data_IF_521760494033
#
_entry.id   IF_521760494033
#
_cell.length_a   1.000
_cell.length_b   1.000
_cell.length_c   1.000
_cell.angle_alpha   90.00
_cell.angle_beta   90.00
_cell.angle_gamma   90.00
#
_symmetry.space_group_name_H-M   'P 1'
#
loop_
_entity.id
_entity.type
_entity.pdbx_description
1 polymer ?
#
# COMPACT_ATOMS: atom_id res chain seq x y z
N UNK A 1 29.76 -6.76 -4.12
CA UNK A 1 29.10 -7.51 -4.77
C UNK A 1 28.08 -8.12 -3.84
N UNK A 2 26.82 -7.87 -3.66
CA UNK A 2 25.28 -8.60 -3.24
C UNK A 2 25.66 -9.86 -3.73
N UNK A 3 25.47 -10.74 -3.11
CA UNK A 3 25.24 -12.45 -3.19
C UNK A 3 23.54 -12.08 -4.00
N UNK A 4 23.40 -13.06 -5.31
CA UNK A 4 22.08 -12.57 -6.14
C UNK A 4 20.82 -13.68 -5.21
N UNK A 5 21.14 -14.03 -3.59
CA UNK A 5 19.51 -14.91 -2.70
C UNK A 5 19.93 -13.81 -1.93
N UNK A 6 20.33 -12.54 -1.64
CA UNK A 6 20.27 -11.98 -0.68
C UNK A 6 19.01 -11.02 -0.71
N UNK A 7 18.13 -10.80 0.06
CA UNK A 7 16.79 -9.81 0.28
C UNK A 7 17.68 -8.70 -0.16
N UNK A 8 16.82 -8.07 -0.37
CA UNK A 8 16.49 -5.93 -0.73
C UNK A 8 15.58 -5.77 -0.64
N UNK A 9 15.36 -4.93 0.31
CA UNK A 9 13.77 -4.45 0.66
C UNK A 9 13.52 -3.14 0.40
N UNK A 10 12.48 -2.82 -0.20
CA UNK A 10 12.53 -1.04 -0.43
C UNK A 10 10.75 -0.61 0.23
N UNK A 11 11.37 0.14 1.13
CA UNK A 11 9.98 0.34 2.06
C UNK A 11 9.72 1.61 1.75
N UNK A 12 8.49 2.16 0.71
CA UNK A 12 7.97 3.03 0.20
C UNK A 12 6.74 4.04 1.57
N UNK A 13 6.73 5.07 1.44
CA UNK A 13 6.06 5.68 1.83
C UNK A 13 6.26 5.32 3.72
N UNK A 14 7.60 4.95 4.00
CA UNK A 14 7.90 4.12 4.82
C UNK A 14 7.89 5.02 6.60
N UNK A 15 7.11 6.34 6.52
CA UNK A 15 6.97 6.83 8.12
C UNK A 15 7.51 7.10 9.14
N UNK A 16 7.22 6.23 10.00
CA UNK A 16 8.15 6.04 10.80
C UNK A 16 8.36 4.51 11.64
N UNK A 17 8.06 3.62 10.43
CA UNK A 17 9.17 2.39 10.01
C UNK A 17 10.08 2.13 9.94
N UNK A 18 10.87 1.40 10.43
CA UNK A 18 12.58 1.43 10.42
C UNK A 18 13.04 0.37 10.15
N UNK A 19 11.97 -0.47 9.14
CA UNK A 19 11.92 -2.04 8.74
C UNK A 19 12.66 -1.62 7.17
N UNK A 20 13.51 -2.63 6.10
CA UNK A 20 13.78 -2.41 4.98
C UNK A 20 15.11 -1.95 4.27
N UNK A 21 15.83 -1.86 3.87
CA UNK A 21 17.30 -1.66 3.05
C UNK A 21 17.50 -0.61 2.91
N UNK A 22 15.99 0.15 2.01
CA UNK A 22 15.61 1.52 1.51
C UNK A 22 14.74 2.23 2.65
N UNK A 23 14.47 3.47 2.65
CA UNK A 23 13.27 3.25 4.06
C UNK A 23 12.96 5.05 2.97
N UNK A 24 11.82 4.72 2.05
CA UNK A 24 11.84 5.99 1.12
C UNK A 24 10.60 7.06 1.62
N UNK A 25 10.77 8.04 1.65
CA UNK A 25 9.30 9.04 2.25
C UNK A 25 9.37 10.51 1.27
N UNK A 26 8.55 10.70 1.11
CA UNK A 26 8.10 12.02 0.25
C UNK A 26 9.01 13.08 2.03
N UNK A 27 8.68 13.16 2.82
CA UNK A 27 8.93 13.74 4.45
C UNK A 27 10.42 13.14 4.11
N UNK A 28 11.00 14.15 5.43
CA UNK A 28 11.88 13.82 6.19
C UNK A 28 11.79 13.35 7.39
N UNK A 29 11.59 11.62 7.96
CA UNK A 29 11.03 11.37 9.21
C UNK A 29 12.71 10.49 9.80
N UNK A 30 11.77 10.53 11.21
CA UNK A 30 13.09 9.63 11.79
C UNK A 30 13.34 8.05 10.93
N UNK A 31 12.88 7.83 10.28
CA UNK A 31 13.27 6.31 10.06
C UNK A 31 13.28 6.57 8.81
N UNK A 32 13.13 7.30 7.57
CA UNK A 32 13.38 7.62 6.46
C UNK A 32 15.36 7.70 5.81
N UNK A 33 15.62 7.07 4.63
CA UNK A 33 17.20 6.99 4.66
C UNK A 33 17.45 7.68 3.37
N UNK A 34 16.17 7.57 2.24
CA UNK A 34 16.19 8.62 0.92
C UNK A 34 14.94 9.34 1.63
N UNK A 35 14.74 10.55 0.42
CA UNK A 35 13.60 11.11 0.36
C UNK A 35 13.21 11.47 -1.25
N UNK A 36 12.31 11.12 -1.42
CA UNK A 36 11.89 11.01 -2.84
C UNK A 36 10.54 10.73 -3.13
N UNK A 37 9.93 11.40 -4.47
CA UNK A 37 8.18 10.92 -4.93
C UNK A 37 8.34 10.06 -5.20
N UNK A 38 7.20 9.07 -4.37
CA UNK A 38 6.97 7.68 -5.29
C UNK A 38 6.04 7.42 -6.25
N UNK A 39 5.85 8.68 -6.97
CA UNK A 39 5.05 8.51 -8.56
C UNK A 39 6.68 8.29 -9.61
N UNK A 40 7.67 8.65 -8.88
CA UNK A 40 9.08 8.33 -9.87
C UNK A 40 10.32 7.82 -9.06
N UNK A 41 10.31 6.72 -9.02
CA UNK A 41 11.31 5.71 -8.27
C UNK A 41 12.63 6.24 -8.66
N UNK A 42 13.67 6.71 -7.95
CA UNK A 42 15.13 7.16 -8.30
C UNK A 42 15.94 5.93 -8.61
N UNK A 43 15.36 4.47 -9.28
CA UNK A 43 16.32 3.56 -8.88
C UNK A 43 16.17 3.38 -10.33
N UNK A 44 17.29 2.12 -10.80
CA UNK A 44 17.46 0.97 -12.02
C UNK A 44 16.57 0.24 -11.66
N UNK A 45 16.23 -0.58 -12.78
CA UNK A 45 15.30 -1.66 -13.37
C UNK A 45 16.10 -3.10 -12.60
N UNK A 46 15.02 -3.40 -11.84
CA UNK A 46 15.19 -4.92 -11.27
C UNK A 46 16.18 -5.08 -10.09
N UNK A 47 16.11 -3.78 -9.58
CA UNK A 47 16.75 -3.80 -8.03
C UNK A 47 16.12 -4.64 -6.85
N UNK A 48 15.13 -4.14 -6.25
CA UNK A 48 14.75 -4.84 -5.01
C UNK A 48 13.84 -6.45 -5.38
N UNK A 49 14.22 -7.12 -4.31
CA UNK A 49 13.76 -8.64 -4.47
C UNK A 49 11.77 -8.37 -3.43
N UNK A 50 12.43 -7.38 -2.54
CA UNK A 50 10.82 -7.03 -1.82
C UNK A 50 10.56 -5.47 -1.59
N UNK A 51 9.20 -5.24 -2.02
CA UNK A 51 8.89 -3.48 -2.12
C UNK A 51 7.60 -4.00 -1.04
N UNK A 52 7.67 -2.87 0.19
CA UNK A 52 6.30 -3.02 0.80
C UNK A 52 6.13 -1.45 0.80
N UNK A 53 4.64 -1.52 0.93
CA UNK A 53 4.03 -0.11 1.60
C UNK A 53 2.43 -0.59 2.19
N UNK A 54 2.73 0.59 3.00
CA UNK A 54 1.56 1.18 3.43
C UNK A 54 0.76 2.06 3.54
N UNK A 55 -0.38 2.23 3.59
CA UNK A 55 -0.92 3.69 3.14
C UNK A 55 -0.87 4.96 2.05
N UNK A 56 -0.06 4.37 1.14
CA UNK A 56 0.69 4.81 0.29
C UNK A 56 -0.37 5.22 -1.33
N UNK A 57 -1.05 4.01 -1.41
CA UNK A 57 -1.52 4.18 -2.92
C UNK A 57 -2.35 4.92 -2.89
N UNK A 58 -3.65 5.26 -2.15
CA UNK A 58 -4.70 5.94 -2.14
C UNK A 58 -4.27 7.51 -2.40
N UNK A 59 -2.76 8.03 -1.75
CA UNK A 59 -2.26 9.48 -2.24
C UNK A 59 -1.30 9.76 -3.33
N UNK A 60 -1.38 8.46 -4.39
CA UNK A 60 -1.04 8.23 -5.70
C UNK A 60 -2.02 8.90 -6.59
N UNK A 61 -1.76 10.21 -7.33
CA UNK A 61 -2.78 10.77 -8.05
C UNK A 61 -2.53 10.00 -9.22
N UNK A 62 -1.61 9.27 -9.93
CA UNK A 62 -1.40 8.17 -10.87
C UNK A 62 -1.20 6.47 -10.16
N UNK A 63 -2.44 5.90 -9.41
CA UNK A 63 -1.86 4.89 -8.93
C UNK A 63 -1.31 3.62 -9.93
N UNK A 64 -1.82 4.00 -11.35
CA UNK A 64 -1.39 3.02 -12.31
C UNK A 64 -0.14 2.95 -12.59
N UNK A 65 0.54 4.39 -12.86
CA UNK A 65 1.69 4.94 -13.34
C UNK A 65 2.80 4.70 -11.78
N UNK A 66 2.61 4.87 -10.46
CA UNK A 66 3.51 4.31 -9.17
C UNK A 66 3.67 2.96 -9.62
N UNK A 67 2.38 2.18 -9.75
CA UNK A 67 2.77 0.47 -9.65
C UNK A 67 3.70 -0.13 -10.90
N UNK A 68 3.75 0.59 -12.09
CA UNK A 68 4.07 0.64 -13.13
C UNK A 68 5.67 0.71 -12.55
N UNK A 69 6.10 1.54 -12.03
CA UNK A 69 7.09 2.17 -11.51
C UNK A 69 7.55 0.72 -10.60
N UNK A 70 7.11 0.78 -9.71
CA UNK A 70 7.06 -0.21 -8.79
C UNK A 70 7.51 -1.49 -9.46
N UNK A 71 6.57 -2.07 -10.45
CA UNK A 71 7.00 -3.46 -11.07
C UNK A 71 8.37 -3.07 -11.70
N UNK A 72 8.44 -1.99 -12.06
CA UNK A 72 9.99 -1.97 -12.68
C UNK A 72 11.34 -2.17 -12.18
N UNK A 73 10.93 -1.21 -10.86
CA UNK A 73 12.17 -2.05 -9.87
C UNK A 73 12.29 -2.61 -9.22
N UNK A 74 11.60 -3.89 -8.98
CA UNK A 74 11.30 -4.79 -8.43
C UNK A 74 11.77 -6.20 -9.71
N UNK A 75 12.82 -6.79 -8.88
CA UNK A 75 13.69 -8.00 -9.64
C UNK A 75 12.05 -9.43 -10.52
N UNK A 76 12.66 -9.58 -11.25
CA UNK A 76 11.77 -11.10 -11.64
C UNK A 76 11.60 -12.52 -10.58
N UNK A 77 10.46 -12.13 -10.33
CA UNK A 77 10.23 -13.10 -8.93
C UNK A 77 9.71 -12.70 -7.21
N UNK A 78 10.22 -10.98 -7.91
CA UNK A 78 10.03 -9.96 -6.70
C UNK A 78 8.63 -9.94 -5.97
N UNK A 79 8.46 -9.66 -4.96
CA UNK A 79 7.42 -9.49 -4.24
C UNK A 79 7.20 -8.52 -3.67
N UNK A 80 6.01 -7.67 -3.78
CA UNK A 80 5.11 -6.31 -3.14
C UNK A 80 4.06 -6.82 -2.06
N UNK A 81 3.97 -6.49 -1.38
CA UNK A 81 3.47 -6.41 0.07
C UNK A 81 2.57 -4.96 0.04
N UNK A 82 1.27 -4.85 -0.09
CA UNK A 82 1.05 -3.38 -0.20
C UNK A 82 -0.05 -3.78 0.56
N UNK A 83 -0.82 -2.45 1.67
CA UNK A 83 -1.77 -2.44 2.17
C UNK A 83 -2.20 -1.12 2.26
N UNK A 84 -3.53 -0.91 1.64
CA UNK A 84 -4.10 0.61 1.67
C UNK A 84 -5.48 0.13 2.03
N UNK A 85 -6.12 1.33 2.10
CA UNK A 85 -7.79 1.44 2.48
C UNK A 85 -9.06 0.97 1.87
N UNK A 86 -10.31 -0.10 2.60
CA UNK A 86 -10.79 -0.23 2.19
C UNK A 86 -11.74 0.58 2.02
N UNK A 87 -12.11 1.13 0.19
CA UNK A 87 -13.52 1.69 0.51
C UNK A 87 -14.93 0.85 0.61
N UNK A 88 -14.58 -0.47 0.90
CA UNK A 88 -16.17 -1.02 1.37
C UNK A 88 -16.77 -1.09 2.75
N UNK A 89 -15.56 -0.74 3.36
CA UNK A 89 -15.49 -0.56 5.08
C UNK A 89 -16.53 0.10 5.36
N UNK A 90 -17.90 -0.60 5.81
CA UNK A 90 -18.84 0.51 6.41
C UNK A 90 -18.55 1.68 7.81
N UNK A 91 -17.01 1.51 7.76
CA UNK A 91 -16.63 2.51 8.52
C UNK A 91 -16.53 4.46 7.99
N UNK A 92 -16.50 4.17 6.86
CA UNK A 92 -16.26 5.34 5.85
C UNK A 92 -17.40 5.98 5.80
N UNK A 93 -18.71 5.27 5.71
CA UNK A 93 -20.17 5.67 5.64
C UNK A 93 -21.01 6.33 7.02
N UNK A 94 -20.35 5.64 7.93
CA UNK A 94 -21.02 5.69 9.05
C UNK A 94 -20.63 6.88 9.96
N UNK A 95 -19.00 6.53 9.88
CA UNK A 95 -18.72 7.87 11.18
C UNK A 95 -18.63 8.97 10.38
N UNK A 96 -18.95 9.22 9.22
CA UNK A 96 -18.66 10.12 8.23
C UNK A 96 -16.90 10.54 7.97
N UNK A 97 -16.22 9.47 8.33
CA UNK A 97 -14.37 9.54 8.24
C UNK A 97 -14.70 9.96 7.12
N UNK A 98 -13.10 10.98 7.17
CA UNK A 98 -12.42 11.58 5.80
C UNK A 98 -11.71 10.32 4.82
N UNK A 99 -12.80 9.68 3.89
CA UNK A 99 -12.66 9.02 2.71
C UNK A 99 -11.40 10.09 1.99
N UNK A 100 -11.44 11.04 2.00
CA UNK A 100 -10.63 12.12 0.81
C UNK A 100 -9.41 12.52 1.95
N UNK A 101 -9.38 11.70 2.96
CA UNK A 101 -8.06 11.84 3.42
C UNK A 101 -8.11 13.03 5.05
N UNK A 102 -6.92 13.73 5.25
CA UNK A 102 -7.12 14.49 6.24
C UNK A 102 -6.60 15.62 6.09
N UNK A 103 -7.23 16.60 6.32
CA UNK A 103 -6.53 18.53 5.70
C UNK A 103 -6.67 18.96 7.21
N UNK A 104 -5.97 18.42 8.35
CA UNK A 104 -5.67 18.94 9.54
C UNK A 104 -3.84 19.51 8.77
N UNK A 105 -3.91 20.76 9.99
CA UNK A 105 -2.44 21.49 10.05
C UNK A 105 -2.30 22.13 8.64
N UNK A 106 -2.46 22.27 7.73
CA UNK A 106 -2.23 22.68 6.55
C UNK A 106 -1.11 21.52 5.98
N UNK A 107 -1.48 20.03 6.30
CA UNK A 107 -0.99 18.96 5.60
C UNK A 107 -1.78 18.63 4.37
N UNK A 108 -1.46 18.23 3.23
CA UNK A 108 -1.83 17.72 1.98
C UNK A 108 -2.01 16.12 2.49
N UNK A 109 -2.57 15.47 3.16
CA UNK A 109 -2.41 14.03 3.49
C UNK A 109 -4.26 13.97 2.50
N UNK A 110 -4.20 14.32 1.25
CA UNK A 110 -5.18 13.86 0.73
C UNK A 110 -5.61 12.59 -0.27
N UNK A 111 -6.33 11.75 -0.32
CA UNK A 111 -6.75 10.23 -0.91
C UNK A 111 -6.94 10.98 -2.22
N UNK A 112 -6.37 10.58 -3.53
CA UNK A 112 -7.32 10.58 -4.87
C UNK A 112 -7.39 9.30 -5.50
N UNK A 113 -7.35 8.17 -4.46
CA UNK A 113 -8.30 7.09 -4.95
C UNK A 113 -8.62 6.41 -3.79
N UNK A 114 -9.85 5.68 -3.61
CA UNK A 114 -9.67 4.85 -2.60
C UNK A 114 -10.46 3.41 -3.47
N UNK A 115 -9.77 1.76 -3.17
CA UNK A 115 -9.88 0.91 -3.41
C UNK A 115 -10.70 -0.30 -2.98
N UNK A 116 -11.22 -1.14 -3.50
CA UNK A 116 -12.31 -2.36 -2.86
C UNK A 116 -10.92 -3.25 -3.61
N UNK A 117 -11.13 -4.87 -2.76
CA UNK A 117 -10.39 -5.59 -2.86
C UNK A 117 -10.65 -6.12 -4.92
N UNK A 118 -11.67 -5.97 -5.36
CA UNK A 118 -11.92 -6.63 -6.43
C UNK A 118 -10.94 -5.20 -7.79
N UNK A 119 -11.45 -3.89 -6.87
CA UNK A 119 -10.30 -2.74 -7.83
C UNK A 119 -8.50 -2.67 -7.77
N UNK A 120 -8.35 -2.86 -6.67
CA UNK A 120 -6.71 -3.69 -6.62
C UNK A 120 -6.24 -5.11 -7.55
N UNK A 121 -7.05 -6.20 -7.60
CA UNK A 121 -6.67 -6.94 -8.70
C UNK A 121 -6.85 -6.61 -9.94
N UNK A 122 -7.94 -5.90 -10.28
CA UNK A 122 -8.29 -5.34 -11.83
C UNK A 122 -6.58 -4.32 -12.03
N UNK A 123 -6.41 -3.50 -11.01
CA UNK A 123 -5.47 -2.72 -10.89
C UNK A 123 -4.17 -3.56 -11.46
N UNK A 124 -3.80 -4.27 -10.42
CA UNK A 124 -2.20 -4.88 -10.63
C UNK A 124 -2.22 -6.01 -11.90
N UNK A 125 -3.78 -6.71 -12.18
CA UNK A 125 -4.07 -7.37 -13.55
C UNK A 125 -3.34 -6.35 -14.74
N UNK A 126 -3.84 -5.35 -14.75
CA UNK A 126 -3.40 -4.10 -15.64
C UNK A 126 -1.75 -3.60 -15.75
N UNK A 127 -1.65 -3.75 -14.70
CA UNK A 127 0.13 -3.71 -14.66
C UNK A 127 0.98 -4.47 -14.75
N UNK A 128 0.14 -5.44 -14.88
CA UNK A 128 0.82 -6.87 -15.24
C UNK A 128 1.62 -7.79 -14.20
N UNK A 129 0.94 -7.11 -12.68
CA UNK A 129 1.42 -7.68 -11.81
C UNK A 129 0.32 -9.67 -11.40
N UNK A 130 1.35 -9.97 -10.86
CA UNK A 130 0.13 -11.61 -10.29
C UNK A 130 -0.14 -11.50 -9.06
N UNK A 131 -1.20 -11.52 -8.62
CA UNK A 131 -1.82 -11.47 -7.76
C UNK A 131 -2.17 -12.75 -6.42
N UNK A 132 -1.29 -13.09 -5.68
CA UNK A 132 -1.04 -14.19 -4.98
C UNK A 132 -1.82 -14.34 -3.84
N UNK A 133 -2.10 -13.11 -2.96
CA UNK A 133 -3.11 -12.79 -2.09
C UNK A 133 -3.78 -11.73 -1.85
N UNK A 134 -4.92 -11.90 -1.99
CA UNK A 134 -5.72 -11.05 -1.01
C UNK A 134 -6.17 -11.03 0.42
N UNK A 135 -6.32 -10.38 1.20
CA UNK A 135 -6.64 -10.99 2.76
C UNK A 135 -7.12 -8.99 3.09
N UNK A 136 -8.89 -9.31 4.00
CA UNK A 136 -8.91 -7.93 4.91
C UNK A 136 -7.92 -8.03 6.03
N UNK A 137 -7.27 -6.45 6.57
CA UNK A 137 -6.76 -6.68 7.97
C UNK A 137 -7.36 -5.29 8.60
N UNK A 138 -6.16 -5.65 9.68
CA UNK A 138 -6.26 -4.35 10.78
C UNK A 138 -8.49 -4.19 11.40
N UNK A 139 -8.04 -4.55 12.45
CA UNK A 139 -9.65 -4.27 13.33
C UNK A 139 -9.27 -2.69 13.95
N UNK A 140 -10.44 -1.98 13.66
CA UNK A 140 -10.74 -0.65 14.36
C UNK A 140 -11.53 -0.95 15.44
N UNK A 141 -11.30 -0.13 16.52
CA UNK A 141 -12.44 -0.20 17.56
C UNK A 141 -13.39 -0.34 17.46
N UNK A 142 -14.34 0.51 16.52
CA UNK A 142 -15.48 0.65 16.02
C UNK A 142 -16.21 -0.61 16.04
N UNK A 143 -15.26 -1.07 14.58
CA UNK A 143 -15.53 -2.45 14.04
C UNK A 143 -15.59 -3.63 15.21
N UNK A 144 -14.93 -3.60 16.08
CA UNK A 144 -15.34 -4.55 17.65
C UNK A 144 -16.17 -4.84 17.87
N UNK A 145 -16.94 -3.66 18.25
CA UNK A 145 -18.09 -4.01 18.95
C UNK A 145 -19.53 -4.36 18.05
N UNK A 146 -19.89 -3.43 16.70
CA UNK A 146 -20.94 -3.79 16.13
C UNK A 146 -20.66 -4.74 15.00
N UNK A 147 -19.50 -5.58 15.05
CA UNK A 147 -19.41 -5.60 13.13
C UNK A 147 -19.26 -7.75 13.75
N UNK A 148 -19.25 -8.46 15.24
CA UNK A 148 -18.93 -9.57 14.86
C UNK A 148 -19.61 -10.49 14.14
N UNK A 149 -20.78 -10.51 13.70
CA UNK A 149 -21.39 -11.10 12.79
C UNK A 149 -20.90 -10.74 11.65
N UNK A 150 -21.17 -9.42 11.15
CA UNK A 150 -20.66 -8.76 10.03
C UNK A 150 -19.13 -9.56 9.39
N UNK A 151 -18.60 -9.75 10.02
CA UNK A 151 -17.42 -10.22 10.08
C UNK A 151 -17.32 -11.23 9.51
N UNK A 152 -17.99 -12.07 9.98
CA UNK A 152 -18.13 -13.33 9.48
C UNK A 152 -18.75 -13.99 7.81
N UNK A 153 -19.60 -12.97 8.40
CA UNK A 153 -20.74 -13.25 6.48
C UNK A 153 -20.14 -12.38 5.61
N UNK A 154 -19.56 -10.97 5.93
CA UNK A 154 -19.17 -9.91 4.63
C UNK A 154 -17.70 -9.44 5.15
N UNK A 155 -16.50 -10.05 5.28
CA UNK A 155 -15.05 -9.27 5.53
C UNK A 155 -14.80 -7.80 5.15
N UNK A 156 -15.57 -7.86 3.60
CA UNK A 156 -15.07 -7.00 2.87
C UNK A 156 -15.62 -5.39 3.75
N UNK A 157 -17.27 -5.67 4.24
CA UNK A 157 -17.71 -4.07 4.99
C UNK A 157 -17.00 -4.05 6.61
N UNK A 158 -15.91 -4.96 6.62
CA UNK A 158 -15.67 -4.56 8.35
C UNK A 158 -14.60 -4.19 8.15
N UNK A 159 -13.43 -4.34 7.83
CA UNK A 159 -12.31 -4.42 7.80
C UNK A 159 -11.86 -3.50 7.32
N UNK A 160 -10.41 -2.41 8.00
CA UNK A 160 -10.90 -0.95 7.57
C UNK A 160 -9.63 -0.96 6.39
N UNK A 161 -8.83 -1.88 5.97
CA UNK A 161 -7.99 -2.03 5.15
C UNK A 161 -7.71 -3.37 4.32
N UNK A 162 -6.98 -3.60 3.10
CA UNK A 162 -7.02 -4.45 2.36
C UNK A 162 -5.54 -4.47 2.78
N UNK A 163 -4.94 -5.84 2.49
CA UNK A 163 -3.21 -6.06 2.73
C UNK A 163 -3.54 -7.44 1.07
N UNK A 164 -2.07 -6.71 0.06
CA UNK A 164 -2.39 -7.53 -1.24
C UNK A 164 -1.46 -7.99 -1.33
N UNK A 165 -0.52 -9.31 -1.45
CA UNK A 165 0.80 -9.50 -1.78
C UNK A 165 0.39 -9.59 -3.65
N UNK A 166 1.53 -9.26 -4.28
CA UNK A 166 1.81 -9.65 -5.92
C UNK A 166 3.25 -9.67 -6.27
N UNK A 167 3.47 -10.22 -7.37
CA UNK A 167 4.43 -10.97 -7.78
C UNK A 167 4.93 -10.48 -8.96
N UNK A 168 6.28 -9.96 -9.74
CA UNK A 168 6.56 -9.94 -10.58
C UNK A 168 7.22 -11.22 -11.52
N UNK A 169 6.22 -11.13 -12.47
CA UNK A 169 6.30 -12.36 -13.49
C UNK A 169 7.07 -12.74 -14.23
#
# INVERSE_FOLDING_TARGET
MRKEDERFTLNLGCGGQEFGDVRMDFAVTHASNLIADAQYLPFRDEVFTDVYERNLLEHMPNPAQHLQDVKRVMRIGGELKLITDNAACLKYYVLRTHTGGYRKHGGKDLHYALFTAEHMKNLFEYVGLTVDMVKYVDTDYFTRFFDRAVRIFVPSLSYPRIETQVRKA
#
